data_IF_308832351980
#
_entry.id   IF_308832351980
#
_cell.length_a   1.000
_cell.length_b   1.000
_cell.length_c   1.000
_cell.angle_alpha   90.00
_cell.angle_beta   90.00
_cell.angle_gamma   90.00
#
_symmetry.space_group_name_H-M   'P 1'
#
loop_
_entity.id
_entity.type
_entity.pdbx_description
1 polymer ?
#
# COMPACT_ATOMS: atom_id res chain seq x y z
N UNK A 1 -5.44 -44.76 -12.07
CA UNK A 1 -3.91 -45.11 -11.26
C UNK A 1 -2.99 -43.82 -11.23
N UNK A 2 -3.26 -42.82 -10.16
CA UNK A 2 -2.63 -41.89 -9.92
C UNK A 2 -2.65 -41.47 -8.60
N UNK A 3 -2.60 -42.24 -7.64
CA UNK A 3 -2.69 -41.82 -6.14
C UNK A 3 -1.56 -42.49 -5.45
N UNK A 4 -0.50 -41.89 -5.82
CA UNK A 4 0.98 -42.36 -4.64
C UNK A 4 1.73 -41.39 -5.03
N UNK A 5 2.50 -40.15 -4.37
CA UNK A 5 3.44 -40.15 -4.04
C UNK A 5 2.99 -38.66 -3.19
N UNK A 6 4.25 -38.75 -2.45
CA UNK A 6 4.16 -37.49 -1.61
C UNK A 6 4.02 -38.17 0.18
N UNK A 7 4.70 -38.27 0.44
CA UNK A 7 4.88 -38.61 1.92
C UNK A 7 6.66 -38.77 2.20
N UNK A 8 7.52 -37.86 2.52
CA UNK A 8 8.32 -37.79 2.85
C UNK A 8 9.36 -36.91 2.54
N UNK A 9 9.13 -36.02 3.18
CA UNK A 9 11.04 -35.33 3.12
C UNK A 9 11.03 -34.68 4.90
N UNK A 10 11.98 -35.70 5.53
CA UNK A 10 11.97 -35.90 6.78
C UNK A 10 13.20 -34.03 7.21
N UNK A 11 12.26 -33.88 8.20
CA UNK A 11 13.28 -32.58 9.60
C UNK A 11 14.63 -33.16 9.76
N UNK A 12 15.29 -33.18 9.13
CA UNK A 12 16.94 -32.81 10.08
C UNK A 12 17.29 -32.13 11.22
N UNK A 13 17.23 -32.69 12.53
CA UNK A 13 17.84 -32.33 14.20
C UNK A 13 19.10 -32.18 13.60
N UNK A 14 19.65 -31.02 13.47
CA UNK A 14 21.10 -31.54 14.30
C UNK A 14 21.07 -30.32 15.21
N UNK A 15 21.72 -30.84 17.11
CA UNK A 15 22.78 -30.21 17.78
C UNK A 15 24.04 -30.32 17.65
N UNK A 16 24.43 -28.49 17.43
CA UNK A 16 25.93 -28.48 17.28
C UNK A 16 26.04 -27.88 18.23
N UNK A 17 26.85 -27.84 19.52
CA UNK A 17 27.26 -27.74 20.85
C UNK A 17 28.83 -26.79 19.80
N UNK A 18 29.02 -25.42 19.98
CA UNK A 18 30.61 -25.18 19.84
C UNK A 18 30.83 -24.41 21.07
N UNK A 19 31.95 -24.84 21.50
CA UNK A 19 33.02 -24.14 23.29
C UNK A 19 33.63 -23.17 22.72
N UNK A 20 33.33 -22.38 24.00
CA UNK A 20 34.18 -21.03 23.90
C UNK A 20 35.68 -21.09 24.32
N UNK A 21 37.18 -21.17 23.40
CA UNK A 21 38.17 -20.95 24.42
C UNK A 21 38.35 -19.76 24.62
N UNK A 22 38.80 -19.26 25.94
CA UNK A 22 39.07 -18.23 26.13
C UNK A 22 40.97 -17.96 26.12
N UNK A 23 41.49 -16.98 25.64
CA UNK A 23 42.53 -16.46 25.62
C UNK A 23 42.88 -14.94 25.78
N UNK A 24 43.14 -14.89 27.09
CA UNK A 24 44.53 -13.42 27.72
C UNK A 24 45.32 -13.00 26.68
N UNK A 25 45.18 -11.64 26.56
CA UNK A 25 46.60 -11.01 26.64
C UNK A 25 46.37 -9.41 26.75
N UNK A 26 47.20 -9.36 27.87
CA UNK A 26 47.19 -7.55 28.08
C UNK A 26 48.63 -6.98 27.36
N UNK A 27 48.41 -5.72 27.54
CA UNK A 27 49.01 -4.67 27.77
C UNK A 27 49.36 -3.39 27.15
N UNK A 28 48.82 -2.42 27.90
CA UNK A 28 49.48 -0.53 27.62
C UNK A 28 49.27 0.33 25.96
N UNK A 29 48.22 0.68 26.04
CA UNK A 29 49.08 2.20 26.23
C UNK A 29 47.97 3.38 27.11
N UNK A 30 48.42 4.15 27.49
CA UNK A 30 47.56 4.87 28.30
C UNK A 30 47.68 6.62 27.20
N UNK A 31 47.11 7.12 27.21
CA UNK A 31 46.63 8.40 26.29
C UNK A 31 45.32 9.51 26.66
N UNK A 32 45.69 10.24 27.63
CA UNK A 32 44.50 11.07 28.44
C UNK A 32 44.71 12.08 27.11
N UNK A 33 42.72 11.81 26.47
CA UNK A 33 42.75 12.80 25.39
C UNK A 33 41.72 13.59 25.87
N UNK A 34 41.42 14.51 26.38
CA UNK A 34 40.08 15.48 26.62
C UNK A 34 39.22 15.14 25.52
N UNK A 35 38.27 14.87 24.88
CA UNK A 35 37.67 15.16 24.12
C UNK A 35 36.39 16.03 24.25
N UNK A 36 36.90 17.28 23.61
CA UNK A 36 36.21 18.18 23.38
C UNK A 36 34.91 17.82 23.31
N UNK A 37 33.33 18.13 24.31
CA UNK A 37 32.26 18.28 23.81
C UNK A 37 31.90 19.39 22.93
N UNK A 38 31.02 18.32 21.81
CA UNK A 38 30.73 19.84 20.47
C UNK A 38 29.47 20.80 21.10
N UNK A 39 29.70 21.87 21.23
CA UNK A 39 28.82 22.65 21.60
C UNK A 39 27.41 22.63 21.07
N UNK A 40 26.52 22.45 21.92
CA UNK A 40 24.58 22.06 21.50
C UNK A 40 24.48 22.91 20.24
N UNK A 41 23.78 21.96 19.05
CA UNK A 41 23.89 22.68 18.03
C UNK A 41 23.18 23.84 17.16
N UNK A 42 24.35 24.19 16.38
CA UNK A 42 24.09 24.98 14.95
C UNK A 42 22.62 24.28 14.65
N UNK A 43 21.73 24.99 14.78
CA UNK A 43 20.60 25.25 14.14
C UNK A 43 20.73 25.68 12.48
N UNK A 44 20.96 24.92 11.34
CA UNK A 44 21.36 25.15 10.35
C UNK A 44 20.24 25.85 9.88
N UNK A 45 20.37 27.07 9.31
CA UNK A 45 19.69 28.13 8.50
C UNK A 45 18.78 27.21 7.45
N UNK A 46 17.65 27.23 7.79
CA UNK A 46 16.52 26.48 6.69
C UNK A 46 16.37 27.79 5.09
N UNK A 47 15.92 26.54 4.52
CA UNK A 47 15.81 27.33 2.85
C UNK A 47 14.93 28.20 2.78
N UNK A 48 14.55 29.25 2.02
CA UNK A 48 13.21 30.00 1.90
C UNK A 48 12.55 29.45 0.55
N UNK A 49 11.15 28.89 0.58
CA UNK A 49 10.97 27.87 -0.31
C UNK A 49 10.29 29.39 -1.56
N UNK A 50 10.93 28.37 -2.73
CA UNK A 50 10.51 29.62 -4.24
C UNK A 50 9.24 30.61 -4.18
N UNK A 51 8.03 28.93 -4.16
CA UNK A 51 6.76 29.75 -3.92
C UNK A 51 6.04 30.10 -3.39
N UNK A 52 5.69 29.47 -2.11
CA UNK A 52 5.57 30.10 -1.05
C UNK A 52 6.43 30.74 -0.03
N UNK A 53 6.72 32.02 -0.64
CA UNK A 53 7.31 33.02 0.19
C UNK A 53 6.37 34.43 -0.01
N UNK A 54 5.48 34.52 0.07
CA UNK A 54 4.78 35.49 0.26
C UNK A 54 5.32 37.16 0.31
N UNK A 55 5.18 38.03 0.12
CA UNK A 55 5.65 39.13 0.47
C UNK A 55 4.68 40.11 1.25
N UNK A 56 3.95 39.48 1.29
CA UNK A 56 2.49 39.80 2.14
C UNK A 56 2.53 39.05 3.21
N UNK A 57 2.86 37.85 3.49
CA UNK A 57 2.92 36.57 4.38
C UNK A 57 3.12 36.96 5.71
N UNK A 58 2.66 36.75 6.88
CA UNK A 58 2.29 37.13 7.91
C UNK A 58 3.13 35.96 9.00
N UNK A 59 3.58 34.83 8.69
CA UNK A 59 3.66 33.92 9.45
C UNK A 59 5.26 33.35 8.47
N UNK A 60 6.28 32.94 9.39
CA UNK A 60 7.11 32.25 8.82
C UNK A 60 6.84 30.82 9.41
N UNK A 61 6.78 29.63 8.37
CA UNK A 61 6.67 28.28 8.60
C UNK A 61 7.93 27.82 8.87
N UNK A 62 8.79 26.59 9.18
CA UNK A 62 9.25 26.02 9.11
C UNK A 62 9.45 24.59 9.74
N UNK A 63 9.25 23.91 8.57
CA UNK A 63 9.28 22.18 8.27
C UNK A 63 10.64 21.72 8.31
N UNK A 64 10.87 20.65 8.43
CA UNK A 64 12.29 19.89 8.08
C UNK A 64 13.27 20.88 7.46
N UNK A 65 13.39 21.21 6.00
CA UNK A 65 14.37 21.88 5.56
C UNK A 65 14.26 23.00 4.88
N UNK A 66 12.73 23.41 4.83
CA UNK A 66 12.43 24.71 4.35
C UNK A 66 11.30 25.69 5.12
N UNK A 67 11.47 26.64 4.77
CA UNK A 67 10.73 27.77 5.43
C UNK A 67 9.99 28.53 4.18
N UNK A 68 8.77 28.36 4.97
CA UNK A 68 7.46 29.21 3.93
C UNK A 68 7.07 30.27 4.56
N UNK A 69 6.61 31.36 4.11
CA UNK A 69 6.19 32.93 4.67
C UNK A 69 4.78 32.92 3.92
N UNK A 70 3.84 32.36 4.57
CA UNK A 70 2.41 32.53 4.17
C UNK A 70 1.91 33.54 5.01
N UNK A 71 -0.08 33.65 5.03
CA UNK A 71 -0.94 34.37 5.86
C UNK A 71 -1.11 33.31 6.91
N UNK A 72 -1.10 33.89 8.36
CA UNK A 72 -1.18 33.33 9.37
C UNK A 72 -2.67 32.90 9.51
N UNK A 73 -3.56 33.72 9.36
CA UNK A 73 -5.01 33.72 9.21
C UNK A 73 -5.43 32.75 8.41
N UNK A 74 -5.05 32.02 7.34
CA UNK A 74 -5.32 30.89 6.22
C UNK A 74 -4.92 29.84 7.00
N UNK A 75 -4.09 29.98 7.72
CA UNK A 75 -3.76 28.30 8.27
C UNK A 75 -4.31 27.82 9.44
N UNK A 76 -4.04 29.07 10.98
CA UNK A 76 -5.22 29.13 11.67
C UNK A 76 -6.62 28.61 11.39
N UNK A 77 -7.48 29.21 10.76
CA UNK A 77 -8.50 29.10 10.69
C UNK A 77 -9.02 27.98 10.63
N UNK A 78 -8.03 26.75 9.76
CA UNK A 78 -8.16 25.62 9.37
C UNK A 78 -7.71 24.61 10.27
N UNK A 79 -6.83 24.99 10.96
CA UNK A 79 -5.81 24.29 11.88
C UNK A 79 -5.99 24.36 13.44
N UNK A 80 -6.07 23.67 14.69
CA UNK A 80 -6.11 24.29 15.82
C UNK A 80 -4.70 24.09 16.03
N UNK A 81 -4.06 22.71 15.35
CA UNK A 81 -2.44 22.69 15.46
C UNK A 81 -1.72 24.03 15.20
N UNK A 82 -1.91 24.48 13.97
CA UNK A 82 -1.26 25.73 13.98
C UNK A 82 -1.59 26.55 14.63
N UNK A 83 -3.19 27.20 14.75
CA UNK A 83 -3.27 27.92 15.88
C UNK A 83 -2.15 28.08 17.14
N UNK A 84 -2.23 26.58 18.38
CA UNK A 84 -1.58 26.17 18.92
C UNK A 84 -0.36 26.89 19.11
N UNK A 85 0.56 26.34 18.11
CA UNK A 85 2.00 27.12 18.07
C UNK A 85 2.14 27.95 17.54
N UNK A 86 1.16 28.85 17.06
CA UNK A 86 1.54 30.48 16.71
C UNK A 86 1.04 30.75 18.16
N UNK A 87 0.44 30.61 19.07
CA UNK A 87 0.08 31.16 20.70
C UNK A 87 1.70 31.01 21.60
N UNK A 88 2.06 29.63 21.19
CA UNK A 88 3.52 29.56 21.92
C UNK A 88 4.70 30.30 20.98
N UNK A 89 4.39 30.63 20.07
CA UNK A 89 6.06 31.42 19.28
C UNK A 89 5.72 32.85 19.97
N UNK A 90 7.11 32.99 20.30
CA UNK A 90 8.02 34.21 20.81
C UNK A 90 7.98 34.79 19.38
N UNK A 91 7.84 36.24 19.90
CA UNK A 91 7.59 37.52 18.76
C UNK A 91 9.45 37.44 18.80
N UNK A 92 9.82 37.29 17.75
CA UNK A 92 11.44 37.80 17.80
C UNK A 92 12.67 37.81 18.41
N UNK A 93 12.63 36.75 18.80
CA UNK A 93 14.25 36.60 19.57
C UNK A 93 15.11 35.56 18.76
N UNK A 94 16.07 36.72 17.80
CA UNK A 94 17.04 36.13 16.64
C UNK A 94 16.54 35.59 15.57
N UNK A 95 16.06 36.57 14.48
CA UNK A 95 16.07 36.25 12.84
C UNK A 95 15.70 37.30 12.02
N UNK A 96 16.09 37.87 11.11
CA UNK A 96 16.03 38.92 10.41
C UNK A 96 14.47 38.52 9.33
N UNK A 97 13.48 38.16 10.14
CA UNK A 97 12.55 37.70 9.21
C UNK A 97 11.14 38.93 9.34
N UNK A 98 11.61 40.23 9.10
CA UNK A 98 10.82 41.49 9.28
C UNK A 98 9.35 41.58 10.14
N UNK A 99 9.90 40.91 10.94
CA UNK A 99 8.36 40.92 11.92
C UNK A 99 7.65 39.86 12.07
N UNK A 100 7.76 39.06 11.22
CA UNK A 100 6.69 38.04 10.57
C UNK A 100 6.73 37.15 12.21
N UNK A 101 5.88 36.33 13.03
CA UNK A 101 5.89 35.10 13.69
C UNK A 101 6.99 33.77 12.77
N UNK A 102 7.58 33.11 13.71
CA UNK A 102 8.35 32.26 13.40
C UNK A 102 7.72 31.08 14.35
N UNK A 103 6.89 30.07 13.44
CA UNK A 103 6.48 28.87 14.07
C UNK A 103 7.32 27.85 13.67
N UNK A 104 8.12 26.95 14.52
CA UNK A 104 8.75 25.62 13.95
C UNK A 104 7.91 24.19 13.85
N UNK A 105 7.25 23.37 12.83
CA UNK A 105 6.42 22.76 13.51
C UNK A 105 7.50 21.08 13.99
N UNK A 106 6.99 20.65 15.06
CA UNK A 106 7.68 19.59 15.87
C UNK A 106 8.21 18.62 15.05
N UNK A 107 9.23 17.87 15.05
CA UNK A 107 9.79 16.55 14.49
C UNK A 107 8.84 15.51 14.60
N UNK A 108 8.32 15.50 15.94
CA UNK A 108 7.52 14.48 16.66
C UNK A 108 6.21 14.38 15.54
N UNK A 109 5.54 15.50 14.94
CA UNK A 109 4.54 15.51 13.65
C UNK A 109 4.90 14.92 12.45
N UNK A 110 6.50 14.84 11.74
CA UNK A 110 6.48 13.82 11.09
C UNK A 110 6.39 14.39 9.48
N UNK A 111 6.19 15.91 9.44
CA UNK A 111 5.79 16.98 8.34
C UNK A 111 6.52 17.03 7.25
N UNK A 112 6.45 16.67 6.14
CA UNK A 112 7.74 16.71 5.14
C UNK A 112 6.96 18.20 4.57
N UNK A 113 8.27 18.68 4.36
CA UNK A 113 8.36 19.72 3.40
C UNK A 113 7.31 19.77 2.02
N UNK A 114 7.52 18.90 1.42
CA UNK A 114 6.74 18.18 -0.26
C UNK A 114 5.32 17.98 0.48
N UNK A 115 4.85 17.47 1.80
CA UNK A 115 2.97 17.42 1.96
C UNK A 115 2.63 18.68 2.33
N UNK A 116 3.70 19.44 2.96
CA UNK A 116 3.49 20.63 3.37
C UNK A 116 3.20 21.75 2.17
N UNK A 117 4.21 22.06 1.22
CA UNK A 117 3.71 22.28 0.37
C UNK A 117 2.54 22.15 -0.82
N UNK A 118 2.33 20.44 -0.58
CA UNK A 118 0.69 20.19 -1.11
C UNK A 118 -0.25 20.73 -0.49
N UNK A 119 -0.25 21.02 0.80
CA UNK A 119 -1.33 21.64 1.62
C UNK A 119 -1.54 23.05 1.01
N UNK A 120 -0.14 23.56 0.87
CA UNK A 120 -0.49 25.38 0.51
C UNK A 120 -0.99 25.32 -0.83
N UNK A 121 -0.59 24.58 -2.29
CA UNK A 121 -0.88 24.47 -3.01
C UNK A 121 -2.54 24.08 -2.83
N UNK A 122 -3.12 23.48 -2.12
CA UNK A 122 -4.54 23.50 -2.05
C UNK A 122 -5.39 24.56 -1.58
N UNK A 123 -4.59 24.88 -0.45
CA UNK A 123 -5.12 26.07 0.41
C UNK A 123 -5.12 27.23 -0.19
N UNK A 124 -4.25 27.32 -0.91
CA UNK A 124 -4.07 28.80 -2.24
C UNK A 124 -4.93 28.65 -3.86
N UNK A 125 -5.68 27.73 -3.37
CA UNK A 125 -6.19 27.23 -5.24
C UNK A 125 -5.37 27.26 -6.27
N UNK A 126 -4.43 27.06 -5.74
CA UNK A 126 -3.39 26.79 -6.62
C UNK A 126 -3.55 25.17 -7.45
N UNK A 127 -3.61 24.38 -6.41
CA UNK A 127 -4.07 22.78 -7.44
C UNK A 127 -4.85 22.16 -6.12
N UNK A 128 -5.69 22.92 -6.56
CA UNK A 128 -7.05 22.05 -5.46
C UNK A 128 -7.31 20.72 -5.63
N UNK A 129 -7.59 19.77 -4.37
CA UNK A 129 -7.78 18.45 -4.55
C UNK A 129 -9.40 18.25 -5.19
N UNK A 130 -9.50 17.52 -5.62
CA UNK A 130 -10.59 17.15 -6.87
C UNK A 130 -10.99 15.39 -7.06
N UNK A 131 -11.79 14.84 -7.75
CA UNK A 131 -11.68 13.15 -8.46
C UNK A 131 -10.91 13.39 -9.39
N UNK A 132 -9.89 13.87 -9.76
CA UNK A 132 -9.39 13.85 -10.97
C UNK A 132 -7.87 13.68 -10.61
N UNK A 133 -7.46 14.21 -9.64
CA UNK A 133 -6.08 14.75 -8.76
C UNK A 133 -5.72 13.14 -9.11
N UNK A 134 -4.08 13.17 -8.56
CA UNK A 134 -3.62 11.91 -8.77
C UNK A 134 -3.24 11.66 -7.27
N UNK A 135 -2.50 10.56 -7.55
CA UNK A 135 -2.56 9.59 -6.05
C UNK A 135 -1.81 10.33 -5.33
N UNK A 136 -0.47 10.65 -5.85
CA UNK A 136 0.46 11.46 -4.56
C UNK A 136 0.44 12.51 -4.27
N UNK A 137 -1.02 13.41 -4.85
CA UNK A 137 -1.31 14.70 -4.66
C UNK A 137 -2.27 14.22 -3.09
N UNK A 138 -3.13 13.59 -3.45
CA UNK A 138 -3.98 13.21 -2.65
C UNK A 138 -3.75 12.40 -1.09
N UNK A 139 -2.76 11.38 -1.09
CA UNK A 139 -1.93 10.93 -0.32
C UNK A 139 -1.24 12.14 0.63
N UNK A 140 -0.22 13.34 -0.03
CA UNK A 140 0.61 13.86 0.71
C UNK A 140 -0.91 15.29 1.91
N UNK A 141 -1.87 15.19 0.74
CA UNK A 141 -2.46 15.71 1.87
C UNK A 141 -3.50 15.11 2.60
N UNK A 142 -3.74 14.05 2.59
CA UNK A 142 -4.27 13.36 3.37
C UNK A 142 -3.41 13.05 4.24
N UNK A 143 -2.15 13.11 4.46
CA UNK A 143 -0.97 12.97 5.62
C UNK A 143 -0.46 14.42 6.13
N UNK A 144 -0.75 15.35 5.93
CA UNK A 144 -0.53 16.34 6.46
C UNK A 144 -1.66 17.22 7.00
N UNK A 145 -3.01 17.10 6.42
CA UNK A 145 -3.95 17.42 7.05
C UNK A 145 -4.65 16.26 8.52
N UNK A 146 -4.13 15.56 8.37
CA UNK A 146 -4.22 14.23 9.47
C UNK A 146 -4.02 14.96 11.17
N UNK A 147 -4.84 14.30 12.18
CA UNK A 147 -4.83 14.50 13.17
C UNK A 147 -3.77 14.58 14.22
N UNK A 148 -2.85 13.49 13.38
CA UNK A 148 -1.57 13.41 14.17
C UNK A 148 -0.26 14.13 13.70
N UNK A 149 -0.95 14.88 12.20
CA UNK A 149 0.58 16.12 11.98
C UNK A 149 -0.57 17.65 11.98
N UNK A 150 -0.58 18.03 11.26
CA UNK A 150 -1.36 19.62 11.14
C UNK A 150 -2.98 19.96 11.63
N UNK A 151 -3.47 18.71 11.71
CA UNK A 151 -4.40 18.75 11.73
C UNK A 151 -6.08 19.42 11.63
N UNK A 152 -5.85 19.53 10.05
CA UNK A 152 -6.92 20.26 9.44
C UNK A 152 -7.97 19.16 8.83
N UNK A 153 -9.25 19.45 9.57
CA UNK A 153 -10.24 18.43 9.71
C UNK A 153 -11.10 18.04 8.45
N UNK A 154 -11.59 19.27 8.12
CA UNK A 154 -12.09 19.71 6.20
C UNK A 154 -11.46 19.02 5.45
N UNK A 155 -10.23 19.84 5.66
CA UNK A 155 -9.60 18.93 4.35
C UNK A 155 -8.81 17.45 4.18
N UNK A 156 -8.96 16.67 5.61
CA UNK A 156 -9.03 15.78 5.85
C UNK A 156 -9.79 14.92 5.47
N UNK A 157 -10.96 15.06 5.95
CA UNK A 157 -12.48 14.49 5.08
C UNK A 157 -12.49 14.78 4.04
N UNK A 158 -11.81 15.66 3.19
CA UNK A 158 -12.29 15.76 1.71
C UNK A 158 -11.13 15.15 0.82
N UNK A 159 -10.19 14.93 1.49
CA UNK A 159 -8.77 14.08 1.45
C UNK A 159 -8.64 12.89 1.45
N UNK A 160 -9.83 12.51 2.29
CA UNK A 160 -10.10 10.77 2.46
C UNK A 160 -11.47 10.32 1.77
N UNK A 161 -12.05 11.44 1.31
CA UNK A 161 -13.21 10.69 0.59
C UNK A 161 -12.91 11.06 -0.73
N UNK A 162 -12.05 11.70 -1.34
CA UNK A 162 -11.05 11.48 -2.76
C UNK A 162 -10.50 10.15 -2.84
N UNK A 163 -9.59 9.86 -1.68
CA UNK A 163 -8.70 8.47 -1.62
C UNK A 163 -9.58 7.35 -1.96
N UNK A 164 -10.60 7.29 -1.25
CA UNK A 164 -11.78 6.39 -1.42
C UNK A 164 -12.46 5.95 -2.52
N UNK A 165 -12.72 7.15 -3.32
CA UNK A 165 -13.31 7.17 -4.70
C UNK A 165 -12.13 6.89 -5.70
N UNK A 166 -10.70 6.55 -5.57
CA UNK A 166 -9.81 6.19 -6.22
C UNK A 166 -9.79 4.96 -6.33
N UNK A 167 -10.09 3.67 -5.45
CA UNK A 167 -9.97 2.45 -5.97
C UNK A 167 -11.75 1.96 -6.00
N UNK A 168 -11.66 0.81 -6.77
CA UNK A 168 -13.11 0.09 -6.44
C UNK A 168 -12.73 -0.79 -5.61
N UNK A 169 -14.43 -0.89 -5.14
CA UNK A 169 -14.93 -1.92 -3.99
C UNK A 169 -15.06 -3.31 -4.25
N UNK A 170 -15.05 -3.62 -5.13
CA UNK A 170 -15.65 -4.87 -6.26
C UNK A 170 -14.04 -5.88 -6.72
N UNK A 171 -14.08 -6.87 -7.25
CA UNK A 171 -13.16 -8.07 -7.73
C UNK A 171 -12.92 -7.39 -8.96
N UNK A 172 -12.63 -6.54 -9.13
CA UNK A 172 -12.09 -6.04 -10.38
C UNK A 172 -10.55 -6.62 -11.25
N UNK A 173 -10.64 -7.35 -11.75
CA UNK A 173 -9.58 -8.51 -12.81
C UNK A 173 -8.51 -7.31 -13.02
N UNK A 174 -7.56 -7.47 -13.11
CA UNK A 174 -6.25 -6.52 -13.77
C UNK A 174 -5.72 -5.03 -13.14
N UNK A 175 -6.67 -5.21 -12.28
CA UNK A 175 -6.57 -3.74 -11.23
C UNK A 175 -5.10 -3.53 -11.38
N UNK A 176 -4.61 -2.29 -11.67
CA UNK A 176 -3.59 -1.63 -11.45
C UNK A 176 -3.49 -0.65 -10.58
N UNK A 177 -2.54 -0.23 -9.03
CA UNK A 177 -2.93 0.90 -7.85
C UNK A 177 -1.40 1.10 -8.21
N UNK A 178 -1.14 2.49 -8.41
CA UNK A 178 -0.17 3.13 -8.22
C UNK A 178 0.13 3.44 -7.17
N UNK A 179 1.53 2.60 -6.65
CA UNK A 179 2.28 3.00 -5.26
C UNK A 179 1.50 1.57 -4.56
N UNK A 180 1.09 0.93 -4.36
CA UNK A 180 0.09 -0.05 -4.05
C UNK A 180 0.10 -0.18 -2.15
N UNK A 181 1.67 -0.45 -1.60
CA UNK A 181 2.53 0.22 -0.10
C UNK A 181 1.86 1.07 0.27
N UNK A 182 2.46 2.24 -0.37
CA UNK A 182 1.96 3.26 0.78
C UNK A 182 -0.06 3.42 0.17
N UNK A 183 -0.43 3.54 -0.55
CA UNK A 183 -1.82 3.33 -0.65
C UNK A 183 -2.65 2.59 0.77
N UNK A 184 -2.19 1.48 0.75
CA UNK A 184 -2.19 0.57 1.84
C UNK A 184 -2.11 0.98 3.42
N UNK A 185 -0.96 1.37 3.35
CA UNK A 185 -0.03 2.27 4.50
C UNK A 185 -1.06 3.15 4.88
N UNK A 186 -1.57 4.11 3.92
CA UNK A 186 -2.42 5.36 4.58
C UNK A 186 -3.90 4.33 4.51
N UNK A 187 -4.25 3.52 4.12
CA UNK A 187 -6.09 3.30 4.05
C UNK A 187 -5.96 2.34 5.33
N UNK A 188 -5.21 1.88 5.62
CA UNK A 188 -4.82 1.46 7.23
C UNK A 188 -4.84 2.41 8.00
N UNK A 189 -3.55 3.07 8.13
CA UNK A 189 -3.76 4.43 8.96
C UNK A 189 -4.68 5.48 9.12
N UNK A 190 -5.27 5.51 8.13
CA UNK A 190 -6.31 6.29 8.50
C UNK A 190 -7.93 5.63 8.50
N UNK A 191 -7.89 4.36 8.79
CA UNK A 191 -8.83 3.61 8.47
C UNK A 191 -10.08 3.64 7.69
N UNK A 192 -9.47 3.91 6.16
CA UNK A 192 -10.61 3.98 5.35
C UNK A 192 -10.41 2.65 5.07
N UNK A 193 -11.70 1.67 5.58
CA UNK A 193 -11.86 0.73 5.16
C UNK A 193 -12.37 -0.03 4.09
N UNK A 194 -13.31 0.71 3.56
CA UNK A 194 -14.05 0.07 1.94
C UNK A 194 -13.43 -0.11 1.09
N UNK A 195 -12.01 0.31 1.05
CA UNK A 195 -10.31 0.09 -0.12
C UNK A 195 -9.48 -0.85 0.34
N UNK A 196 -9.71 -0.96 1.20
CA UNK A 196 -8.47 -2.00 2.33
C UNK A 196 -8.70 -3.50 1.32
N UNK A 197 -9.38 -3.92 1.63
CA UNK A 197 -9.73 -5.21 0.71
C UNK A 197 -8.95 -5.20 -0.60
N UNK A 198 -9.32 -4.28 -1.35
CA UNK A 198 -8.66 -4.11 -2.82
C UNK A 198 -7.27 -4.21 -2.49
N UNK A 199 -6.53 -2.92 -1.88
CA UNK A 199 -5.40 -2.88 -1.55
C UNK A 199 -4.31 -4.11 -1.16
N UNK A 200 -5.42 -4.12 0.12
CA UNK A 200 -4.75 -6.41 0.49
C UNK A 200 -4.46 -7.09 -0.86
N UNK A 201 -5.67 -7.03 -1.67
CA UNK A 201 -5.60 -8.27 -3.04
C UNK A 201 -4.46 -7.20 -3.88
N UNK A 202 -4.36 -6.39 -3.88
CA UNK A 202 -3.55 -5.71 -5.18
C UNK A 202 -1.70 -5.90 -4.54
N UNK A 203 -1.37 -5.60 -3.17
CA UNK A 203 -0.17 -5.76 -2.76
C UNK A 203 0.12 -7.59 -2.76
N UNK A 204 -0.52 -7.95 -2.25
CA UNK A 204 -0.50 -9.65 -1.53
C UNK A 204 -0.71 -10.45 -3.26
N UNK A 205 -1.33 -10.10 -4.20
CA UNK A 205 -1.12 -10.77 -5.55
C UNK A 205 0.21 -10.61 -6.18
N UNK A 206 0.91 -9.24 -6.14
CA UNK A 206 1.47 -8.08 -7.12
C UNK A 206 3.08 -7.99 -6.48
N UNK A 207 2.94 -8.05 -5.22
CA UNK A 207 4.03 -7.90 -4.67
C UNK A 207 5.44 -8.80 -4.53
N UNK A 208 6.42 -8.49 -4.83
CA UNK A 208 7.80 -9.79 -4.44
C UNK A 208 7.65 -9.72 -3.18
N UNK A 209 6.75 -10.12 -2.35
CA UNK A 209 6.80 -10.34 -0.82
C UNK A 209 8.44 -11.47 -0.88
N UNK A 210 9.49 -11.26 -0.53
CA UNK A 210 11.01 -11.87 -0.82
C UNK A 210 10.29 -12.63 0.19
N UNK A 211 10.50 -13.82 0.03
CA UNK A 211 10.98 -15.29 1.13
C UNK A 211 12.43 -14.42 1.90
N UNK A 212 12.74 -14.10 2.81
CA UNK A 212 13.88 -14.16 3.13
C UNK A 212 14.31 -15.78 3.52
N UNK A 213 14.77 -16.37 2.39
CA UNK A 213 16.07 -17.54 2.14
C UNK A 213 16.83 -16.57 2.53
N UNK A 214 17.57 -17.20 3.42
CA UNK A 214 19.28 -16.79 3.64
C UNK A 214 19.74 -17.21 2.64
N UNK A 215 20.46 -15.93 2.30
CA UNK A 215 21.35 -16.27 0.65
C UNK A 215 22.73 -17.16 0.98
N UNK A 216 22.30 -18.39 1.02
CA UNK A 216 23.62 -19.75 1.00
C UNK A 216 24.74 -18.96 -0.05
N UNK A 217 26.13 -18.89 0.62
CA UNK A 217 27.39 -18.28 0.11
C UNK A 217 27.74 -18.47 -0.84
N UNK A 218 27.06 -18.10 -2.28
CA UNK A 218 27.53 -18.30 -3.60
C UNK A 218 28.95 -18.20 -3.87
N UNK A 219 29.29 -19.34 -4.39
CA UNK A 219 31.13 -19.74 -4.59
C UNK A 219 30.64 -19.26 -6.33
N UNK A 220 30.99 -18.38 -7.08
CA UNK A 220 31.76 -17.36 -8.39
C UNK A 220 30.97 -16.42 -8.66
N UNK A 221 31.96 -15.40 -8.44
CA UNK A 221 31.48 -14.19 -8.93
C UNK A 221 31.44 -14.24 -10.54
N UNK A 222 30.78 -13.33 -11.34
CA UNK A 222 30.34 -12.79 -12.69
C UNK A 222 29.25 -13.35 -13.61
N UNK A 223 28.42 -12.54 -13.61
CA UNK A 223 26.80 -12.44 -14.20
C UNK A 223 26.66 -11.21 -13.93
N UNK A 224 26.63 -9.90 -15.00
CA UNK A 224 25.99 -8.70 -15.16
C UNK A 224 24.54 -8.79 -14.94
N UNK A 225 23.75 -9.12 -14.07
CA UNK A 225 21.98 -9.65 -13.29
C UNK A 225 21.95 -7.93 -14.32
N UNK A 226 21.14 -8.32 -15.57
CA UNK A 226 19.93 -6.93 -15.65
C UNK A 226 19.03 -6.64 -14.68
N UNK A 227 19.45 -5.48 -13.66
CA UNK A 227 18.66 -5.14 -12.83
C UNK A 227 17.12 -5.02 -13.23
N UNK A 228 15.70 -5.57 -13.08
CA UNK A 228 14.81 -5.07 -13.54
C UNK A 228 14.79 -4.44 -12.03
N UNK A 229 13.92 -3.33 -11.64
CA UNK A 229 13.61 -2.53 -10.69
C UNK A 229 13.06 -3.29 -9.64
N UNK A 230 13.75 -3.70 -8.40
CA UNK A 230 13.52 -4.61 -7.49
C UNK A 230 12.10 -3.47 -7.01
N UNK A 231 10.99 -4.13 -7.08
CA UNK A 231 10.06 -2.95 -6.12
C UNK A 231 9.72 -3.39 -4.85
N UNK A 232 10.55 -3.68 -4.18
CA UNK A 232 10.95 -3.47 -2.89
C UNK A 232 9.55 -2.65 -2.22
N UNK A 233 8.37 -3.29 -2.02
CA UNK A 233 7.51 -2.86 -1.47
C UNK A 233 8.36 -2.23 0.76
N UNK A 234 7.46 -0.64 0.40
CA UNK A 234 7.90 -0.27 1.79
C UNK A 234 6.78 -0.64 2.91
N UNK A 235 6.55 -1.92 3.34
CA UNK A 235 5.41 -2.01 3.91
C UNK A 235 6.18 -2.39 5.75
N UNK A 236 4.58 -1.96 6.53
CA UNK A 236 5.69 -2.41 7.92
C UNK A 236 5.48 -4.32 7.92
N UNK A 237 6.00 -4.36 9.38
CA UNK A 237 6.18 -6.00 9.28
C UNK A 237 5.00 -6.25 9.55
N UNK A 238 3.74 -5.75 10.10
CA UNK A 238 2.28 -6.17 10.52
C UNK A 238 1.50 -6.15 9.37
N UNK A 239 1.61 -5.50 8.32
CA UNK A 239 1.25 -5.17 6.50
C UNK A 239 1.85 -6.63 6.38
N UNK A 240 3.14 -6.30 6.48
CA UNK A 240 3.82 -7.75 4.68
C UNK A 240 2.97 -8.77 5.67
N UNK A 241 3.10 -9.18 6.80
CA UNK A 241 2.49 -10.36 7.81
C UNK A 241 0.83 -10.49 7.54
N UNK A 242 0.23 -9.52 7.31
CA UNK A 242 -1.49 -9.70 6.40
C UNK A 242 -1.52 -10.18 5.42
N UNK A 243 -0.49 -9.56 4.91
CA UNK A 243 -0.32 -9.71 2.88
C UNK A 243 0.44 -11.07 3.03
N UNK A 244 1.40 -11.62 3.33
CA UNK A 244 1.55 -12.74 3.21
C UNK A 244 0.84 -14.12 3.87
N UNK A 245 -0.10 -14.12 5.02
CA UNK A 245 -1.03 -14.58 5.20
C UNK A 245 -2.25 -14.66 4.09
N UNK A 246 -2.55 -13.36 3.73
CA UNK A 246 -3.83 -13.13 2.76
C UNK A 246 -3.44 -14.30 1.50
N UNK A 247 -1.89 -14.04 1.01
CA UNK A 247 -1.79 -15.03 -0.09
C UNK A 247 -1.66 -16.50 0.09
N UNK A 248 -1.51 -16.78 1.17
CA UNK A 248 -1.38 -18.21 1.63
C UNK A 248 -2.96 -19.20 1.41
N UNK A 249 -3.67 -18.00 1.88
CA UNK A 249 -5.17 -18.63 2.31
C UNK A 249 -5.73 -18.09 0.46
N UNK A 250 -5.29 -17.04 -0.13
CA UNK A 250 -5.52 -17.18 -1.74
C UNK A 250 -5.28 -18.42 -2.49
N UNK A 251 -3.86 -18.58 -2.33
CA UNK A 251 -3.74 -19.90 -3.23
C UNK A 251 -4.08 -21.88 -2.13
N UNK A 252 -4.20 -21.49 -1.19
CA UNK A 252 -5.14 -22.51 -0.19
C UNK A 252 -6.24 -22.78 -1.04
N UNK A 253 -7.29 -22.19 -1.19
CA UNK A 253 -8.71 -21.79 -1.76
C UNK A 253 -8.71 -21.99 -3.26
N UNK A 254 -7.68 -21.29 -3.82
CA UNK A 254 -7.82 -21.24 -5.44
C UNK A 254 -6.80 -22.87 -6.10
N UNK A 255 -6.08 -23.29 -5.28
CA UNK A 255 -5.34 -24.51 -6.02
C UNK A 255 -6.22 -25.25 -6.16
N UNK A 256 -7.34 -25.90 -5.68
CA UNK A 256 -7.88 -27.17 -5.82
C UNK A 256 -9.39 -26.49 -7.31
N UNK A 257 -9.51 -25.31 -6.90
CA UNK A 257 -10.36 -24.87 -8.05
C UNK A 257 -9.58 -24.84 -9.47
N UNK A 258 -8.12 -24.47 -9.84
CA UNK A 258 -7.39 -24.63 -11.00
C UNK A 258 -7.10 -26.10 -11.29
N UNK A 259 -6.90 -26.83 -10.36
CA UNK A 259 -6.21 -28.08 -10.89
C UNK A 259 -7.36 -28.86 -10.85
N UNK A 260 -8.98 -28.73 -10.75
CA UNK A 260 -9.87 -29.56 -10.85
C UNK A 260 -10.69 -29.56 -12.17
N UNK A 261 -10.98 -30.13 -13.22
CA UNK A 261 -11.17 -30.16 -14.54
C UNK A 261 -13.05 -29.81 -14.30
N UNK A 262 -13.07 -28.53 -15.16
CA UNK A 262 -14.25 -27.98 -15.03
C UNK A 262 -15.16 -29.00 -15.76
N UNK A 263 -16.58 -29.30 -15.06
CA UNK A 263 -17.57 -30.47 -16.21
C UNK A 263 -18.40 -29.76 -16.60
N UNK A 264 -19.10 -30.29 -17.87
CA UNK A 264 -20.24 -29.56 -18.31
C UNK A 264 -21.76 -30.08 -18.16
N UNK A 265 -22.65 -29.75 -18.82
CA UNK A 265 -23.76 -30.15 -18.39
C UNK A 265 -24.34 -31.67 -19.52
N UNK A 266 -23.19 -32.10 -20.68
CA UNK A 266 -23.27 -33.18 -20.91
C UNK A 266 -21.79 -33.69 -21.26
N UNK A 267 -21.85 -34.83 -21.44
CA UNK A 267 -20.21 -35.54 -21.85
C UNK A 267 -19.55 -34.76 -22.67
N UNK A 268 -19.70 -34.62 -23.91
CA UNK A 268 -18.75 -33.80 -24.97
C UNK A 268 -18.51 -32.86 -24.38
N UNK A 269 -19.43 -31.76 -23.71
CA UNK A 269 -18.10 -30.50 -23.60
C UNK A 269 -17.17 -30.68 -22.22
N UNK A 270 -17.87 -31.95 -21.40
CA UNK A 270 -16.43 -32.47 -20.37
C UNK A 270 -15.69 -32.62 -20.96
N UNK A 271 -15.56 -33.65 -22.03
CA UNK A 271 -14.39 -34.15 -22.80
C UNK A 271 -13.84 -33.37 -23.60
N UNK A 272 -14.44 -32.31 -24.21
CA UNK A 272 -13.29 -31.11 -24.24
C UNK A 272 -13.10 -30.06 -23.17
N UNK A 273 -13.73 -30.14 -22.09
CA UNK A 273 -12.82 -29.23 -21.10
C UNK A 273 -11.42 -30.55 -20.66
N UNK A 274 -11.96 -31.72 -20.73
CA UNK A 274 -10.71 -32.61 -19.86
C UNK A 274 -9.42 -33.07 -20.94
N UNK A 275 -9.64 -32.57 -21.94
CA UNK A 275 -8.39 -32.28 -23.00
C UNK A 275 -7.65 -31.14 -22.72
N UNK A 276 -8.42 -30.40 -22.86
CA UNK A 276 -7.51 -28.90 -23.24
C UNK A 276 -7.46 -27.84 -22.38
N UNK A 277 -8.01 -28.52 -20.68
CA UNK A 277 -8.26 -28.13 -19.46
C UNK A 277 -6.12 -28.07 -18.97
N UNK A 278 -5.50 -28.86 -19.19
CA UNK A 278 -3.82 -28.78 -19.15
C UNK A 278 -3.13 -27.34 -19.94
N UNK A 279 -3.35 -27.78 -21.25
CA UNK A 279 -2.78 -26.51 -22.17
C UNK A 279 -3.31 -25.17 -22.26
N UNK A 280 -4.53 -25.17 -22.00
CA UNK A 280 -5.42 -23.85 -22.32
C UNK A 280 -5.20 -22.74 -20.45
N UNK A 281 -5.65 -24.07 -19.58
CA UNK A 281 -5.90 -23.19 -18.13
C UNK A 281 -4.64 -24.08 -17.46
N UNK A 282 -4.36 -24.77 -17.09
CA UNK A 282 -3.13 -24.95 -15.68
C UNK A 282 -1.97 -24.55 -16.28
N UNK A 283 -1.30 -24.55 -17.17
CA UNK A 283 -0.22 -24.28 -17.57
C UNK A 283 0.38 -22.89 -18.08
N UNK A 284 -0.72 -21.78 -19.13
CA UNK A 284 -0.82 -20.86 -18.46
C UNK A 284 -0.75 -19.81 -16.85
N UNK A 285 -1.15 -20.28 -16.43
CA UNK A 285 -1.61 -20.03 -15.02
C UNK A 285 -0.15 -20.14 -14.49
N UNK A 286 0.16 -21.58 -14.50
CA UNK A 286 1.99 -21.92 -13.79
C UNK A 286 3.09 -20.64 -13.91
N UNK A 287 2.73 -20.63 -15.52
CA UNK A 287 3.54 -19.68 -16.23
C UNK A 287 3.86 -18.08 -15.96
N UNK A 288 2.76 -17.53 -15.53
CA UNK A 288 2.14 -16.18 -15.24
C UNK A 288 1.70 -16.18 -13.48
N UNK A 289 2.24 -17.54 -12.43
CA UNK A 289 1.82 -16.90 -11.10
C UNK A 289 0.20 -16.92 -10.78
N UNK A 290 -0.06 -17.34 -11.76
CA UNK A 290 -2.04 -17.37 -11.67
C UNK A 290 -2.44 -18.17 -10.44
N UNK A 291 -1.92 -19.39 -9.95
CA UNK A 291 -1.97 -19.79 -8.33
C UNK A 291 -2.38 -18.44 -7.55
N UNK A 292 -1.28 -17.22 -7.93
CA UNK A 292 -1.40 -15.90 -6.42
C UNK A 292 -2.47 -15.08 -7.33
N UNK A 293 -2.74 -15.21 -8.08
CA UNK A 293 -3.97 -14.39 -8.70
C UNK A 293 -5.21 -15.06 -9.11
N UNK A 294 -6.02 -15.32 -8.42
CA UNK A 294 -7.47 -16.18 -8.42
C UNK A 294 -7.91 -15.39 -9.19
N UNK A 295 -8.48 -14.16 -9.20
CA UNK A 295 -9.18 -13.09 -10.17
C UNK A 295 -9.27 -13.05 -10.98
N UNK A 296 -7.64 -12.70 -11.50
CA UNK A 296 -7.54 -12.53 -12.63
C UNK A 296 -7.63 -14.07 -13.60
N UNK A 297 -6.80 -14.70 -12.92
CA UNK A 297 -6.70 -16.33 -13.42
C UNK A 297 -8.35 -16.51 -13.99
N UNK A 298 -9.65 -16.52 -13.13
CA UNK A 298 -10.71 -16.65 -13.53
C UNK A 298 -11.07 -16.07 -14.74
N UNK A 299 -10.56 -14.43 -14.72
CA UNK A 299 -11.12 -14.17 -15.74
C UNK A 299 -10.27 -14.64 -17.36
N UNK A 300 -8.93 -14.67 -17.25
CA UNK A 300 -8.58 -15.62 -18.30
C UNK A 300 -9.00 -16.82 -18.86
N UNK A 301 -9.56 -17.43 -18.04
CA UNK A 301 -10.56 -18.79 -18.45
C UNK A 301 -11.87 -18.45 -18.83
N UNK A 302 -12.52 -17.65 -18.22
CA UNK A 302 -13.69 -17.07 -18.63
C UNK A 302 -13.75 -16.21 -20.23
N UNK A 303 -12.41 -15.62 -20.72
CA UNK A 303 -12.27 -15.03 -21.67
C UNK A 303 -11.48 -15.90 -22.64
N UNK A 304 -11.12 -16.98 -22.41
CA UNK A 304 -11.03 -18.14 -23.70
C UNK A 304 -11.93 -18.23 -24.20
N UNK A 305 -11.89 -18.60 -25.90
CA UNK A 305 -13.05 -19.27 -26.91
C UNK A 305 -13.28 -20.45 -26.18
N UNK A 306 -14.12 -20.96 -25.47
CA UNK A 306 -14.19 -22.32 -25.24
C UNK A 306 -15.24 -22.68 -26.83
N UNK A 307 -15.75 -21.53 -27.49
CA UNK A 307 -16.79 -21.66 -28.64
C UNK A 307 -15.87 -22.46 -29.86
N UNK A 308 -14.88 -21.76 -29.91
CA UNK A 308 -13.95 -22.69 -31.19
C UNK A 308 -13.37 -23.63 -30.38
N UNK A 309 -13.36 -24.18 -28.82
CA UNK A 309 -12.68 -25.61 -29.06
C UNK A 309 -13.75 -26.44 -28.81
N UNK A 310 -15.29 -26.16 -29.47
CA UNK A 310 -15.83 -27.64 -29.78
C UNK A 310 -16.90 -27.29 -28.10
N UNK A 311 -17.17 -26.33 -27.27
CA UNK A 311 -18.11 -26.34 -26.30
C UNK A 311 -19.20 -25.90 -26.84
N UNK A 312 -20.05 -26.02 -26.45
CA UNK A 312 -21.34 -25.80 -27.11
C UNK A 312 -21.53 -24.10 -26.06
N UNK A 313 -22.70 -23.59 -27.11
CA UNK A 313 -22.94 -22.26 -26.37
C UNK A 313 -23.70 -21.63 -25.05
N UNK A 314 -24.68 -23.47 -24.67
CA UNK A 314 -25.01 -23.33 -23.34
C UNK A 314 -24.60 -23.58 -22.22
N UNK A 315 -22.83 -24.13 -22.52
CA UNK A 315 -22.37 -24.45 -21.38
C UNK A 315 -21.06 -23.61 -21.12
N UNK A 316 -21.12 -22.73 -22.32
CA UNK A 316 -19.88 -21.73 -21.84
C UNK A 316 -20.57 -20.89 -21.50
N UNK A 317 -21.65 -20.48 -21.30
CA UNK A 317 -22.98 -19.31 -20.84
C UNK A 317 -22.75 -19.94 -19.51
N UNK A 318 -23.23 -20.94 -19.24
CA UNK A 318 -23.10 -21.65 -17.71
C UNK A 318 -21.61 -21.45 -17.17
N UNK A 319 -20.66 -21.76 -17.93
CA UNK A 319 -19.73 -21.68 -17.31
C UNK A 319 -18.82 -20.45 -16.61
N UNK A 320 -19.19 -19.32 -17.64
CA UNK A 320 -18.68 -18.06 -17.82
C UNK A 320 -19.48 -17.90 -15.70
N UNK A 321 -20.45 -17.77 -16.08
CA UNK A 321 -21.76 -17.49 -15.26
C UNK A 321 -20.87 -18.20 -13.62
N UNK A 322 -20.29 -19.83 -13.68
CA UNK A 322 -19.73 -20.11 -12.62
C UNK A 322 -18.65 -19.41 -12.40
N UNK A 323 -18.04 -19.12 -13.12
CA UNK A 323 -16.46 -18.76 -12.39
C UNK A 323 -16.92 -17.17 -12.58
N UNK A 324 -17.61 -16.56 -12.59
CA UNK A 324 -17.78 -15.29 -12.51
C UNK A 324 -18.54 -15.00 -10.45
N UNK A 325 -19.04 -16.36 -10.40
CA UNK A 325 -19.66 -16.56 -9.35
C UNK A 325 -18.07 -16.57 -8.26
N UNK A 326 -17.55 -17.76 -8.62
CA UNK A 326 -15.99 -18.18 -8.14
C UNK A 326 -15.61 -16.65 -8.00
N UNK A 327 -15.12 -15.54 -8.94
CA UNK A 327 -14.53 -14.81 -8.44
C UNK A 327 -15.33 -13.47 -7.55
N UNK A 328 -16.87 -13.74 -7.11
CA UNK A 328 -17.37 -13.08 -6.08
C UNK A 328 -17.04 -14.07 -4.69
N UNK A 329 -17.23 -15.35 -4.52
CA UNK A 329 -16.74 -16.13 -3.76
C UNK A 329 -15.53 -15.94 -3.28
N UNK A 330 -14.31 -15.56 -4.34
CA UNK A 330 -12.85 -15.76 -3.42
C UNK A 330 -12.98 -14.18 -2.76
N UNK A 331 -13.87 -12.76 -3.41
CA UNK A 331 -13.53 -11.61 -2.56
C UNK A 331 -14.13 -11.26 -1.42
N UNK A 332 -15.39 -12.53 -1.49
CA UNK A 332 -16.21 -12.50 -0.66
C UNK A 332 -15.32 -12.89 0.81
N UNK A 333 -14.98 -14.08 0.67
CA UNK A 333 -14.00 -14.85 1.50
C UNK A 333 -12.77 -13.90 2.15
N UNK A 334 -12.45 -13.00 1.42
CA UNK A 334 -11.36 -12.32 2.04
C UNK A 334 -11.69 -11.70 3.20
N UNK A 335 -12.87 -11.35 2.81
CA UNK A 335 -13.40 -10.44 4.55
C UNK A 335 -12.90 -11.20 5.83
N UNK A 336 -13.66 -12.42 5.59
CA UNK A 336 -13.16 -13.21 6.79
C UNK A 336 -11.48 -13.71 7.16
N UNK A 337 -10.72 -13.88 5.83
CA UNK A 337 -9.15 -13.90 5.91
C UNK A 337 -8.05 -12.58 6.19
N UNK A 338 -9.01 -11.56 5.92
CA UNK A 338 -8.10 -10.18 6.63
C UNK A 338 -9.10 -9.97 8.00
N UNK A 339 -10.34 -10.52 8.19
CA UNK A 339 -10.63 -10.09 9.03
C UNK A 339 -11.43 -8.55 9.40
N UNK A 340 -12.52 -8.54 8.32
CA UNK A 340 -12.75 -7.35 8.18
C UNK A 340 -14.40 -7.05 8.41
N UNK A 341 -14.71 -8.38 8.93
CA UNK A 341 -16.23 -8.58 9.19
C UNK A 341 -16.32 -7.84 10.63
N UNK A 342 -17.55 -7.24 10.10
CA UNK A 342 -18.18 -5.98 11.63
C UNK A 342 -17.47 -5.13 11.43
N UNK A 343 -16.73 -4.39 10.20
CA UNK A 343 -16.40 -3.31 9.79
C UNK A 343 -17.15 -2.41 9.32
N UNK A 344 -17.52 -0.72 9.31
CA UNK A 344 -18.32 -0.36 8.82
C UNK A 344 -18.58 -0.32 6.90
N UNK A 345 -19.12 -1.04 6.44
CA UNK A 345 -19.35 -1.29 5.09
C UNK A 345 -20.08 -0.26 4.59
N UNK A 346 -19.64 0.65 3.38
CA UNK A 346 -20.30 1.90 2.75
C UNK A 346 -21.16 0.89 2.00
N UNK A 347 -22.39 0.84 2.42
CA UNK A 347 -23.69 0.59 2.34
C UNK A 347 -24.00 1.32 0.92
N UNK A 348 -24.19 0.91 -0.26
CA UNK A 348 -24.25 1.63 -1.79
C UNK A 348 -25.64 2.33 -1.46
N UNK A 349 -25.38 3.68 -1.76
CA UNK A 349 -26.85 4.77 -1.65
C UNK A 349 -27.43 4.09 -2.85
N UNK A 350 -28.23 2.73 -2.75
CA UNK A 350 -29.46 3.00 -3.67
C UNK A 350 -30.98 3.46 -2.92
N UNK A 351 -31.52 3.99 -3.24
CA UNK A 351 -32.70 4.82 -2.72
C UNK A 351 -33.28 5.93 -4.20
N UNK A 352 -33.48 5.16 -4.95
CA UNK A 352 -34.45 5.19 -6.27
C UNK A 352 -35.58 5.89 -5.40
N UNK A 353 -36.36 7.39 -5.76
CA UNK A 353 -37.60 7.78 -5.13
C UNK A 353 -37.96 9.11 -6.42
N UNK A 354 -38.32 8.08 -7.38
CA UNK A 354 -39.45 8.72 -8.69
C UNK A 354 -40.68 8.81 -7.71
N UNK A 355 -41.30 10.03 -8.71
CA UNK A 355 -42.67 10.94 -8.03
C UNK A 355 -43.48 10.09 -7.71
N UNK A 356 -44.60 10.45 -6.63
CA UNK A 356 -46.10 10.65 -7.03
C UNK A 356 -46.78 12.25 -6.58
N UNK A 357 -46.70 12.38 -7.53
CA UNK A 357 -48.24 13.74 -7.58
C UNK A 357 -49.23 12.95 -7.30
N UNK A 358 -49.84 14.04 -6.60
CA UNK A 358 -51.24 13.75 -6.02
C UNK A 358 -51.94 15.01 -5.04
#
# INVERSE_FOLDING_TARGET
MLAAAWRRLSVPRYLGLVSLSFTAGTLHHMANDAAMTPPAGEVQPGRRHARYWLDDGSLVVRTQDDLFKVHRTLLQRHSNVVSALCEGATQGQNGDFGGCSVVHIPEERNVSSADFETLLAHLYHDSPIDSSSAFPQVASVLRVSSAGQLDFPSIHQLARSTFEKMMPTGPEPFLQVEDPDDALTLAVDFNVYPIQKTLFYAVATHAHLDHDEPEGPSPDGSTPSTQVPDTRLTLSPALTARCQALLNDLVAHFTPILFTVATAGHMQCTDVFAETWMPLVIQPALECSGLCRPIETLQTIIDLDWGAEGVCAKCVQEKREEWRAEQRTVWERMDEWLGLTGLPHSSGVNASREGKSQ
#
